data_IF_684786533018
#
_entry.id   IF_684786533018
#
_cell.length_a   1.000
_cell.length_b   1.000
_cell.length_c   1.000
_cell.angle_alpha   90.00
_cell.angle_beta   90.00
_cell.angle_gamma   90.00
#
_symmetry.space_group_name_H-M   'P 1'
#
loop_
_entity.id
_entity.type
_entity.pdbx_description
1 polymer ?
#
# COMPACT_ATOMS: atom_id res chain seq x y z
N UNK A 1 -22.82 -17.28 17.13
CA UNK A 1 -22.20 -18.48 16.73
C UNK A 1 -20.69 -17.73 16.33
N UNK A 2 -19.51 -18.55 16.88
CA UNK A 2 -18.16 -17.82 16.68
C UNK A 2 -17.74 -18.15 15.45
N UNK A 3 -17.52 -16.62 14.69
CA UNK A 3 -16.81 -16.67 13.62
C UNK A 3 -15.38 -17.26 13.73
N UNK A 4 -15.63 -18.42 12.01
CA UNK A 4 -14.53 -19.29 11.95
C UNK A 4 -13.28 -18.14 10.83
N UNK A 5 -12.72 -17.49 11.69
CA UNK A 5 -11.67 -16.78 10.97
C UNK A 5 -10.67 -18.23 11.46
N UNK A 6 -10.44 -19.07 10.75
CA UNK A 6 -9.16 -20.04 10.46
C UNK A 6 -9.54 -21.22 9.94
N UNK A 7 -9.05 -21.22 8.26
CA UNK A 7 -8.65 -22.27 8.12
C UNK A 7 -7.41 -21.73 7.21
N UNK A 8 -6.24 -21.28 8.11
CA UNK A 8 -5.12 -21.31 7.09
C UNK A 8 -4.75 -22.64 8.29
N UNK A 9 -3.79 -23.40 6.83
CA UNK A 9 -3.45 -24.81 7.31
C UNK A 9 -2.26 -24.71 8.61
N UNK A 10 -1.84 -25.58 9.49
CA UNK A 10 -0.44 -25.15 10.25
C UNK A 10 0.50 -25.15 9.78
N UNK A 11 0.82 -26.31 8.92
CA UNK A 11 2.07 -25.78 7.96
C UNK A 11 2.94 -24.32 7.33
N UNK A 12 1.24 -23.62 6.96
CA UNK A 12 1.40 -22.56 6.32
C UNK A 12 1.99 -21.48 7.43
N UNK A 13 1.46 -21.58 9.06
CA UNK A 13 1.42 -20.54 9.93
C UNK A 13 3.35 -20.60 9.82
N UNK A 14 3.65 -21.67 10.35
CA UNK A 14 5.09 -21.81 10.39
C UNK A 14 5.77 -21.31 9.52
N UNK A 15 5.64 -21.54 8.26
CA UNK A 15 6.46 -20.81 7.15
C UNK A 15 6.29 -19.51 7.24
N UNK A 16 4.50 -18.93 7.78
CA UNK A 16 4.79 -17.15 7.51
C UNK A 16 5.36 -16.70 8.86
N UNK A 17 5.47 -17.25 10.18
CA UNK A 17 6.39 -17.17 11.00
C UNK A 17 7.56 -16.87 11.35
N UNK A 18 8.09 -18.58 10.18
CA UNK A 18 9.59 -18.51 10.00
C UNK A 18 10.44 -17.03 8.94
N UNK A 19 8.92 -17.04 7.79
CA UNK A 19 9.83 -15.83 7.36
C UNK A 19 9.69 -14.55 7.61
N UNK A 20 8.45 -14.19 8.65
CA UNK A 20 8.45 -13.21 9.52
C UNK A 20 9.50 -13.06 10.81
N UNK A 21 10.25 -13.88 11.26
CA UNK A 21 11.21 -13.78 12.15
C UNK A 21 12.85 -13.47 11.24
N UNK A 22 12.84 -14.36 9.66
CA UNK A 22 14.00 -14.30 8.85
C UNK A 22 13.94 -12.63 9.20
N UNK A 23 13.02 -11.84 8.15
CA UNK A 23 12.75 -10.46 8.06
C UNK A 23 13.30 -9.87 9.54
N UNK A 24 13.13 -10.37 10.75
CA UNK A 24 13.17 -9.28 11.68
C UNK A 24 14.71 -9.91 12.23
N UNK A 25 15.39 -11.10 11.82
CA UNK A 25 16.60 -11.05 12.29
C UNK A 25 17.61 -10.17 11.15
N UNK A 26 17.06 -10.41 9.59
CA UNK A 26 17.46 -9.52 8.80
C UNK A 26 17.78 -7.96 8.72
N UNK A 27 16.81 -7.82 9.23
CA UNK A 27 16.24 -6.33 9.58
C UNK A 27 16.87 -5.95 10.79
N UNK A 28 17.32 -6.29 11.76
CA UNK A 28 18.61 -6.29 12.80
C UNK A 28 19.58 -6.40 12.57
N UNK A 29 20.27 -7.41 11.70
CA UNK A 29 21.28 -7.19 11.36
C UNK A 29 21.73 -6.15 10.39
N UNK A 30 20.88 -5.56 9.58
CA UNK A 30 20.95 -4.51 8.65
C UNK A 30 20.84 -3.08 9.75
N UNK A 31 19.65 -3.16 10.53
CA UNK A 31 20.04 -2.18 11.37
C UNK A 31 21.55 -1.81 11.74
N UNK A 32 21.98 -3.31 12.76
CA UNK A 32 23.20 -3.21 13.01
C UNK A 32 24.57 -2.35 12.05
N UNK A 33 24.58 -3.08 10.78
CA UNK A 33 25.41 -2.57 9.65
C UNK A 33 25.08 -1.33 9.60
N UNK A 34 24.11 -0.61 9.44
CA UNK A 34 23.91 1.12 8.90
C UNK A 34 23.77 1.85 10.00
N UNK A 35 24.17 1.31 11.17
CA UNK A 35 24.13 2.34 12.63
C UNK A 35 25.79 2.61 12.42
N UNK A 36 26.54 1.47 11.96
CA UNK A 36 27.93 1.64 12.52
C UNK A 36 29.01 2.55 11.13
N UNK A 37 28.19 3.12 9.73
CA UNK A 37 29.35 3.15 8.83
C UNK A 37 28.61 4.83 7.98
N UNK A 38 27.79 5.44 8.54
CA UNK A 38 27.05 6.29 8.45
C UNK A 38 26.32 7.65 9.43
N UNK A 39 26.50 8.40 8.53
CA UNK A 39 25.90 9.64 9.37
C UNK A 39 24.01 9.79 9.08
N UNK A 40 23.73 8.21 9.66
CA UNK A 40 22.14 8.36 10.19
C UNK A 40 21.34 9.66 10.25
N UNK A 41 21.72 10.29 11.11
CA UNK A 41 21.31 11.47 11.09
C UNK A 41 20.61 12.34 9.77
N UNK A 42 21.30 12.54 9.12
CA UNK A 42 21.44 13.00 7.89
C UNK A 42 20.41 11.99 6.89
N UNK A 43 20.55 11.13 6.54
CA UNK A 43 19.71 9.98 5.90
C UNK A 43 17.96 10.51 6.58
N UNK A 44 17.97 10.23 7.93
CA UNK A 44 16.92 10.80 8.17
C UNK A 44 16.12 11.77 7.97
N UNK A 45 17.05 12.95 8.27
CA UNK A 45 16.58 14.36 7.98
C UNK A 45 16.22 14.52 6.59
N UNK A 46 16.48 13.95 5.42
CA UNK A 46 16.50 14.21 4.26
C UNK A 46 15.56 13.49 3.89
N UNK A 47 14.84 12.22 4.21
CA UNK A 47 13.71 11.47 4.82
C UNK A 47 12.84 12.42 4.93
N UNK A 48 12.87 12.53 5.98
CA UNK A 48 11.74 13.29 6.78
C UNK A 48 11.28 14.81 6.16
N UNK A 49 12.43 15.75 5.40
CA UNK A 49 12.22 16.77 4.92
C UNK A 49 11.30 16.35 3.63
N UNK A 50 12.01 15.19 2.88
CA UNK A 50 11.25 14.96 1.44
C UNK A 50 10.18 14.25 2.03
N UNK A 51 9.80 13.40 2.63
CA UNK A 51 8.63 13.06 3.07
C UNK A 51 6.92 14.29 3.13
N UNK A 52 7.97 14.98 4.51
CA UNK A 52 6.89 15.95 4.74
C UNK A 52 6.74 17.04 3.78
N UNK A 53 7.49 17.11 2.60
CA UNK A 53 7.27 17.42 1.79
C UNK A 53 6.19 17.13 0.53
N UNK A 54 5.99 15.90 0.88
CA UNK A 54 5.29 14.75 -0.57
C UNK A 54 4.36 14.64 0.43
N UNK A 55 4.24 15.20 2.02
CA UNK A 55 2.68 14.88 2.80
C UNK A 55 2.13 16.32 2.78
N UNK A 56 3.08 17.19 2.59
CA UNK A 56 2.16 18.93 2.70
C UNK A 56 0.95 18.51 1.83
N UNK A 57 0.07 19.92 2.41
CA UNK A 57 -1.50 19.73 2.04
C UNK A 57 -1.47 20.45 0.71
N UNK A 58 -0.43 20.96 -0.06
CA UNK A 58 -0.57 21.02 -1.68
C UNK A 58 -0.29 20.33 -2.61
N UNK A 59 0.57 19.25 -1.73
CA UNK A 59 0.85 17.87 -2.46
C UNK A 59 -0.23 16.41 -2.60
N UNK A 60 -1.46 17.13 -1.69
CA UNK A 60 -2.26 16.21 -1.50
C UNK A 60 -3.51 16.93 -2.01
N UNK A 61 -3.27 17.91 -2.22
CA UNK A 61 -4.83 18.85 -3.28
C UNK A 61 -4.02 17.96 -5.04
N UNK A 62 -2.90 18.17 -5.46
CA UNK A 62 -2.37 17.53 -6.48
C UNK A 62 -2.68 16.24 -6.50
N UNK A 63 -2.62 15.41 -5.37
CA UNK A 63 -2.80 13.51 -5.71
C UNK A 63 -4.08 13.45 -5.98
N UNK A 64 -5.26 14.44 -5.14
CA UNK A 64 -6.31 14.12 -5.04
C UNK A 64 -6.76 14.28 -6.51
N UNK A 65 -6.60 15.70 -7.25
CA UNK A 65 -6.41 15.83 -8.10
C UNK A 65 -6.27 15.27 -9.60
N UNK A 66 -5.59 14.32 -9.20
CA UNK A 66 -5.07 13.54 -10.59
C UNK A 66 -5.80 12.33 -10.28
N UNK A 67 -5.80 11.81 -8.80
CA UNK A 67 -6.52 10.44 -8.75
C UNK A 67 -8.12 10.81 -8.68
N UNK A 68 -8.87 11.66 -9.01
CA UNK A 68 -10.34 11.88 -9.14
C UNK A 68 -10.17 12.25 -10.60
N UNK A 69 -9.01 12.65 -11.50
CA UNK A 69 -9.38 12.42 -13.09
C UNK A 69 -8.90 11.20 -13.52
N UNK A 70 -8.10 10.53 -12.83
CA UNK A 70 -7.64 8.89 -13.08
C UNK A 70 -9.03 8.11 -13.05
N UNK A 71 -9.76 7.95 -11.81
CA UNK A 71 -11.00 7.03 -11.49
C UNK A 71 -12.02 7.64 -12.46
N UNK A 72 -12.31 9.42 -12.31
CA UNK A 72 -13.13 10.11 -12.38
C UNK A 72 -13.52 10.84 -13.42
N UNK A 73 -13.15 11.08 -14.57
CA UNK A 73 -12.16 12.29 -15.60
C UNK A 73 -13.47 13.26 -15.69
N UNK A 74 -13.30 14.18 -15.28
CA UNK A 74 -14.32 15.33 -15.19
C UNK A 74 -15.28 15.31 -13.98
N UNK A 75 -15.05 14.61 -13.27
CA UNK A 75 -15.88 14.33 -11.86
C UNK A 75 -16.93 13.60 -11.95
N UNK A 76 -16.95 12.57 -13.40
CA UNK A 76 -18.43 11.95 -13.46
C UNK A 76 -17.50 10.10 -13.99
N UNK A 77 -18.61 9.61 -12.47
CA UNK A 77 -18.45 7.75 -13.17
C UNK A 77 -18.67 7.61 -14.43
N UNK A 78 -17.49 7.13 -15.26
CA UNK A 78 -17.48 6.80 -16.74
C UNK A 78 -18.76 5.81 -16.95
N UNK A 79 -19.92 5.92 -17.81
CA UNK A 79 -21.41 5.17 -18.22
C UNK A 79 -20.70 3.56 -18.37
N UNK A 80 -19.59 3.01 -18.99
CA UNK A 80 -18.69 1.77 -19.29
C UNK A 80 -17.72 1.32 -18.65
N UNK A 81 -17.17 -0.05 -18.00
CA UNK A 81 -16.43 -0.05 -17.22
C UNK A 81 -15.31 0.79 -18.42
N UNK A 82 -13.91 1.16 -17.22
CA UNK A 82 -12.62 1.03 -18.42
C UNK A 82 -11.96 -0.01 -19.06
N UNK A 83 -11.74 -0.05 -20.34
CA UNK A 83 -10.98 -0.82 -21.16
C UNK A 83 -10.14 -1.63 -20.39
N UNK A 84 -10.08 -2.81 -20.31
CA UNK A 84 -8.65 -3.57 -19.58
C UNK A 84 -7.37 -3.48 -20.10
N UNK A 85 -6.38 -2.82 -19.26
CA UNK A 85 -5.01 -2.48 -19.87
C UNK A 85 -4.18 -3.78 -20.11
N UNK A 86 -4.13 -3.63 -21.57
CA UNK A 86 -3.44 -4.56 -21.98
C UNK A 86 -1.93 -5.12 -21.27
N UNK A 87 -1.36 -6.31 -20.51
CA UNK A 87 -0.41 -6.80 -20.35
C UNK A 87 0.90 -6.22 -21.19
N UNK A 88 1.14 -5.49 -22.35
CA UNK A 88 1.99 -5.07 -22.82
C UNK A 88 1.97 -3.60 -22.23
N UNK A 89 0.99 -2.90 -21.95
CA UNK A 89 1.35 -1.41 -21.72
C UNK A 89 1.34 -1.40 -19.99
N UNK A 90 0.66 -2.02 -19.22
CA UNK A 90 1.26 -2.15 -17.46
C UNK A 90 2.26 -2.94 -17.59
N UNK A 91 3.01 -3.73 -18.72
CA UNK A 91 4.56 -3.45 -18.38
C UNK A 91 5.49 -2.19 -19.17
N UNK A 92 5.27 -1.51 -19.96
CA UNK A 92 5.27 -0.69 -20.40
C UNK A 92 5.36 0.88 -19.48
N UNK A 93 4.23 0.97 -18.63
CA UNK A 93 4.23 2.23 -17.93
C UNK A 93 4.68 1.51 -16.24
N UNK A 94 5.14 0.40 -16.11
CA UNK A 94 6.08 -0.41 -15.19
C UNK A 94 7.19 0.04 -15.07
N UNK A 95 7.95 0.06 -16.44
CA UNK A 95 9.30 0.09 -16.81
C UNK A 95 9.55 1.99 -16.76
N UNK A 96 8.46 2.43 -16.97
CA UNK A 96 8.62 4.00 -17.06
C UNK A 96 8.68 4.35 -15.59
N UNK A 97 7.79 3.80 -14.64
CA UNK A 97 7.82 4.46 -13.69
C UNK A 97 9.20 4.06 -13.01
N UNK A 98 9.42 2.74 -13.00
CA UNK A 98 10.56 2.58 -12.42
C UNK A 98 11.79 3.28 -12.40
N UNK A 99 12.08 3.76 -13.76
CA UNK A 99 13.45 5.01 -14.27
C UNK A 99 12.89 6.06 -13.90
N UNK A 100 11.63 6.52 -13.72
CA UNK A 100 11.36 7.84 -13.03
C UNK A 100 11.84 7.39 -11.00
N UNK A 101 11.28 6.07 -10.72
CA UNK A 101 11.69 5.95 -9.08
C UNK A 101 12.89 5.88 -8.95
N UNK A 102 13.81 5.13 -9.90
CA UNK A 102 15.08 5.14 -10.08
C UNK A 102 15.82 6.73 -9.69
N UNK A 103 15.56 7.34 -10.40
CA UNK A 103 16.04 8.85 -10.48
C UNK A 103 15.57 9.92 -9.74
N UNK A 104 14.37 9.47 -8.79
CA UNK A 104 13.64 10.25 -7.66
C UNK A 104 14.14 9.94 -6.50
N UNK A 105 15.03 8.85 -6.24
CA UNK A 105 15.37 8.78 -4.66
C UNK A 105 17.21 9.19 -5.19
N UNK A 106 18.12 9.87 -4.04
CA UNK A 106 19.56 10.40 -4.16
C UNK A 106 20.30 8.92 -4.42
N UNK A 107 21.40 9.22 -5.24
CA UNK A 107 22.61 8.67 -5.42
C UNK A 107 22.87 8.21 -3.88
N UNK A 108 22.56 8.36 -3.19
CA UNK A 108 23.09 8.08 -1.67
C UNK A 108 22.40 6.35 -1.48
N UNK A 109 21.38 6.05 -2.00
CA UNK A 109 20.14 4.89 -1.45
C UNK A 109 21.15 3.77 -2.72
N UNK A 110 21.26 4.08 -3.97
CA UNK A 110 21.89 3.13 -4.77
C UNK A 110 23.76 3.07 -4.10
N UNK A 111 24.37 3.75 -3.47
CA UNK A 111 25.58 3.37 -2.88
C UNK A 111 25.31 2.77 -1.57
N UNK A 112 24.20 2.55 -1.01
CA UNK A 112 24.35 1.51 0.24
C UNK A 112 23.63 0.55 -0.45
N UNK A 113 22.58 0.31 -0.75
CA UNK A 113 21.63 -0.70 -1.07
C UNK A 113 22.41 -1.54 -2.50
N UNK A 114 23.25 -0.71 -3.49
CA UNK A 114 23.61 -1.00 -4.89
C UNK A 114 22.65 -1.15 -5.54
N UNK A 115 22.77 -0.44 -6.94
CA UNK A 115 21.98 -0.26 -7.95
C UNK A 115 21.20 -1.55 -8.51
N UNK A 116 21.06 -2.75 -8.25
CA UNK A 116 20.64 -3.78 -8.76
C UNK A 116 19.67 -3.93 -7.98
N UNK A 117 20.12 -3.67 -6.28
CA UNK A 117 19.34 -4.66 -4.95
C UNK A 117 17.98 -3.54 -4.72
N UNK A 118 18.53 -1.96 -5.27
CA UNK A 118 17.30 -1.01 -5.45
C UNK A 118 16.49 -1.58 -6.02
N UNK A 119 16.93 -1.01 -7.77
CA UNK A 119 16.01 -1.22 -8.65
C UNK A 119 15.43 -3.04 -8.38
N UNK A 120 15.61 -3.85 -8.09
CA UNK A 120 14.46 -5.05 -7.79
C UNK A 120 13.24 -4.53 -6.46
N UNK A 121 13.95 -3.96 -5.47
CA UNK A 121 13.11 -3.93 -4.56
C UNK A 121 12.08 -2.23 -4.93
N UNK A 122 12.34 -2.12 -5.53
CA UNK A 122 11.17 -0.92 -6.84
C UNK A 122 10.17 -1.89 -7.48
N UNK A 123 11.10 -2.79 -8.65
CA UNK A 123 10.32 -3.70 -9.23
C UNK A 123 9.44 -4.66 -7.98
N UNK A 124 10.12 -5.04 -7.17
CA UNK A 124 8.99 -6.08 -6.33
C UNK A 124 7.58 -4.86 -5.84
N UNK A 125 7.89 -3.84 -5.63
CA UNK A 125 7.00 -2.72 -5.00
C UNK A 125 5.80 -2.63 -6.13
N UNK A 126 6.67 -2.24 -6.96
CA UNK A 126 5.34 -2.04 -8.32
C UNK A 126 4.30 -3.05 -9.05
N UNK A 127 5.00 -4.29 -8.87
CA UNK A 127 4.62 -5.38 -8.74
C UNK A 127 3.36 -5.24 -8.09
N UNK A 128 3.33 -5.45 -6.77
CA UNK A 128 2.62 -5.55 -5.63
C UNK A 128 1.40 -4.67 -6.25
N UNK A 129 1.51 -3.26 -6.96
CA UNK A 129 0.54 -2.11 -6.41
C UNK A 129 0.00 -2.34 -8.00
N UNK A 130 0.80 -3.68 -8.85
CA UNK A 130 -0.75 -3.69 -10.34
C UNK A 130 -1.29 -5.27 -9.88
N UNK A 131 -1.26 -5.80 -8.46
CA UNK A 131 -1.56 -7.10 -8.28
C UNK A 131 -2.97 -6.54 -7.68
N UNK A 132 -3.84 -6.94 -8.33
CA UNK A 132 -5.84 -6.82 -8.18
C UNK A 132 -6.30 -7.51 -7.01
N UNK A 133 -5.37 -8.51 -6.41
CA UNK A 133 -6.12 -8.60 -4.78
C UNK A 133 -5.41 -7.95 -4.09
N UNK A 134 -3.98 -7.62 -3.81
CA UNK A 134 -3.59 -6.59 -2.67
C UNK A 134 -4.52 -5.28 -3.43
N UNK A 135 -4.88 -5.19 -4.18
CA UNK A 135 -5.28 -3.33 -4.06
C UNK A 135 -6.74 -3.38 -3.76
N UNK A 136 -7.27 -5.00 -3.96
CA UNK A 136 -8.51 -4.92 -3.55
C UNK A 136 -8.96 -5.17 -1.57
N UNK A 137 -7.52 -5.86 -1.63
CA UNK A 137 -7.72 -5.56 0.10
C UNK A 137 -7.05 -4.28 0.57
N UNK A 138 -6.32 -3.20 0.19
CA UNK A 138 -6.32 -2.22 0.79
C UNK A 138 -6.87 -1.46 0.41
N UNK A 139 -8.17 -1.59 -0.53
CA UNK A 139 -9.24 -0.69 -0.49
C UNK A 139 -9.98 -1.10 0.48
N UNK A 140 -10.44 -2.46 0.92
CA UNK A 140 -11.27 -2.89 1.89
C UNK A 140 -10.68 -1.86 3.63
N UNK A 141 -9.72 -2.33 3.78
CA UNK A 141 -8.76 -1.80 4.94
C UNK A 141 -9.24 -0.25 4.74
N UNK A 142 -9.20 0.58 4.02
CA UNK A 142 -9.19 1.99 3.80
C UNK A 142 -10.50 2.08 4.41
N UNK A 143 -11.68 1.51 3.55
CA UNK A 143 -12.98 1.52 4.24
C UNK A 143 -13.54 1.62 5.28
N UNK A 144 -12.70 0.33 6.06
CA UNK A 144 -12.83 -0.17 7.40
C UNK A 144 -12.12 0.78 8.18
N UNK A 145 -11.18 1.70 7.98
CA UNK A 145 -10.21 2.78 8.88
C UNK A 145 -11.23 3.89 8.57
N UNK A 146 -11.82 4.22 7.47
CA UNK A 146 -12.96 5.41 7.32
C UNK A 146 -14.25 5.53 7.62
N UNK A 147 -14.45 3.97 8.16
CA UNK A 147 -15.95 3.32 8.66
C UNK A 147 -15.67 3.61 10.04
N UNK A 148 -14.65 3.09 10.78
CA UNK A 148 -14.18 3.23 12.52
C UNK A 148 -14.11 4.98 12.40
N UNK A 149 -13.31 5.78 11.80
CA UNK A 149 -13.54 7.38 12.26
C UNK A 149 -14.98 8.13 11.78
N UNK A 150 -15.74 7.43 10.79
CA UNK A 150 -16.89 8.47 10.46
C UNK A 150 -18.34 8.08 11.32
N UNK A 151 -17.98 6.58 11.80
CA UNK A 151 -19.56 5.78 12.57
C UNK A 151 -18.64 5.32 13.29
N UNK A 152 -18.04 5.25 14.66
CA UNK A 152 -17.17 4.59 15.49
C UNK A 152 -18.18 3.36 15.75
N UNK A 153 -19.51 3.77 16.28
CA UNK A 153 -20.59 2.85 16.42
C UNK A 153 -20.50 1.81 15.46
N UNK A 154 -20.19 1.39 14.48
CA UNK A 154 -19.71 0.53 13.13
C UNK A 154 -18.70 -0.53 13.83
N UNK A 155 -18.56 -0.23 14.63
CA UNK A 155 -17.47 -1.32 15.15
C UNK A 155 -18.30 -1.94 16.89
N UNK A 156 -19.11 -1.52 16.79
CA UNK A 156 -20.64 -2.45 17.83
C UNK A 156 -20.86 -3.44 17.12
N UNK A 157 -21.04 -4.65 17.69
CA UNK A 157 -21.82 -6.05 16.88
C UNK A 157 -23.06 -5.87 16.64
N UNK A 158 -23.85 -4.95 17.62
CA UNK A 158 -24.82 -4.62 18.37
C UNK A 158 -26.04 -3.71 17.07
N UNK A 159 -24.90 -2.87 16.66
CA UNK A 159 -25.32 -1.78 15.54
C UNK A 159 -25.25 -2.66 14.40
N UNK A 160 -24.54 -3.23 14.08
CA UNK A 160 -24.11 -3.96 12.83
C UNK A 160 -25.38 -5.35 12.81
N UNK A 161 -25.51 -6.25 13.70
CA UNK A 161 -26.71 -6.83 13.64
C UNK A 161 -28.39 -6.19 13.38
N UNK A 162 -28.50 -4.92 13.44
CA UNK A 162 -29.74 -3.94 13.84
C UNK A 162 -29.64 -3.51 12.19
N UNK A 163 -28.64 -2.81 11.56
CA UNK A 163 -28.37 -2.61 10.23
C UNK A 163 -28.58 -3.67 9.45
N UNK A 164 -28.13 -5.07 9.55
CA UNK A 164 -28.15 -5.92 8.84
C UNK A 164 -30.29 -6.48 8.83
N UNK A 165 -30.48 -6.66 10.18
CA UNK A 165 -31.81 -6.80 9.92
C UNK A 165 -33.49 -5.69 9.28
N UNK A 166 -31.85 -4.32 9.55
CA UNK A 166 -32.83 -3.90 8.91
C UNK A 166 -32.65 -3.61 7.38
N UNK A 167 -32.20 -3.39 6.50
CA UNK A 167 -31.90 -4.01 5.22
C UNK A 167 -32.44 -4.98 4.91
N UNK A 168 -32.29 -6.04 5.30
CA UNK A 168 -33.20 -7.64 5.29
C UNK A 168 -34.59 -7.18 5.49
N UNK A 169 -35.24 -6.51 5.94
CA UNK A 169 -36.80 -5.96 6.68
C UNK A 169 -36.98 -4.78 5.11
N UNK A 170 -36.49 -4.12 4.48
CA UNK A 170 -36.82 -3.27 3.37
C UNK A 170 -36.60 -4.22 1.99
N UNK A 171 -36.29 -5.32 1.91
CA UNK A 171 -36.64 -5.95 0.55
C UNK A 171 -37.51 -6.83 0.74
N UNK A 172 -38.01 -6.61 1.17
CA UNK A 172 -39.41 -7.78 1.33
C UNK A 172 -40.76 -7.24 0.89
#
# INVERSE_FOLDING_TARGET
MPCHFLLLNPDKTETIVLFLSKISDTWRIIKYLTLTALPWPRVTLWLDVGVAHLTSAPCWVIYLQVLQEAVWPGGTLPAQPQPERSAAQKEKTKEQCLDCLMQLLPELITDMLGNEKYRLSLETMLESLQDHQINKHLLYCICDLLLEFLIPESCDENFQHSLLQSLTKDTY
#
